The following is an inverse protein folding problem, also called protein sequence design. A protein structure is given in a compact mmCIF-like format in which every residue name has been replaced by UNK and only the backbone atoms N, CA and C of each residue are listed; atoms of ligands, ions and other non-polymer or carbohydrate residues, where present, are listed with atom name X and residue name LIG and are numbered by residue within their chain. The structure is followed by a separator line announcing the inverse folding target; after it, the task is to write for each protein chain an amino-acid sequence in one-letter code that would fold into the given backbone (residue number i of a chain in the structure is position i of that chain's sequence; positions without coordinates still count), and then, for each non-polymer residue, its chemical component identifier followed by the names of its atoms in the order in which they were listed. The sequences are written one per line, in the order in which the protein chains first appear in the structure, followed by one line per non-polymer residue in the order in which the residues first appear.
data_IF_220298605320
#
_entry.id   IF_220298605320
#
_cell.length_a   1.000
_cell.length_b   1.000
_cell.length_c   1.000
_cell.angle_alpha   90.00
_cell.angle_beta   90.00
_cell.angle_gamma   90.00
#
_symmetry.space_group_name_H-M   'P 1'
#
loop_
_entity.id
_entity.type
_entity.pdbx_description
1 polymer ?
#
# COMPACT_ATOMS: atom_id res chain seq x y z
N UNK A 1 6.31 26.10 -54.02
CA UNK A 1 5.89 27.62 -53.50
C UNK A 1 5.83 27.66 -52.04
N UNK A 2 6.67 28.68 -51.27
CA UNK A 2 6.28 29.16 -50.26
C UNK A 2 6.99 28.58 -48.92
N UNK A 3 7.98 28.26 -48.66
CA UNK A 3 8.93 29.47 -48.30
C UNK A 3 8.61 29.95 -47.02
N UNK A 4 9.58 29.70 -45.62
CA UNK A 4 9.35 30.91 -44.26
C UNK A 4 8.74 31.09 -43.21
N UNK A 5 9.02 31.16 -42.08
CA UNK A 5 10.21 31.76 -41.50
C UNK A 5 10.12 31.67 -40.30
N UNK A 6 11.76 31.64 -39.50
CA UNK A 6 11.46 31.61 -38.36
C UNK A 6 11.88 33.18 -37.19
N UNK A 7 11.14 32.51 -35.96
CA UNK A 7 11.58 33.67 -34.75
C UNK A 7 12.15 33.11 -33.56
N UNK A 8 13.25 33.36 -33.38
CA UNK A 8 14.06 33.24 -32.62
C UNK A 8 14.56 34.25 -31.27
N UNK A 9 15.04 34.17 -30.10
CA UNK A 9 15.50 35.88 -28.88
C UNK A 9 14.05 35.37 -27.75
N UNK A 10 14.74 36.01 -26.52
CA UNK A 10 16.35 35.51 -25.84
C UNK A 10 15.94 35.62 -24.48
N UNK A 11 17.00 35.24 -23.64
CA UNK A 11 17.56 35.70 -22.87
C UNK A 11 16.72 36.24 -21.24
N UNK A 12 17.40 35.98 -20.05
CA UNK A 12 18.48 35.37 -19.40
C UNK A 12 18.31 35.44 -17.55
N UNK A 13 18.68 35.01 -17.22
CA UNK A 13 19.77 35.24 -15.73
C UNK A 13 20.53 33.79 -15.00
N UNK A 14 21.79 34.23 -15.41
CA UNK A 14 22.79 33.65 -14.38
C UNK A 14 22.52 33.80 -12.74
N UNK A 15 23.26 32.91 -11.93
CA UNK A 15 23.88 33.01 -10.60
C UNK A 15 24.40 31.66 -10.80
N UNK A 16 25.70 31.68 -10.59
CA UNK A 16 26.67 30.88 -10.69
C UNK A 16 27.37 31.52 -8.84
N UNK A 17 27.56 30.11 -8.05
CA UNK A 17 28.19 30.13 -6.98
C UNK A 17 29.29 28.97 -7.18
N UNK A 18 30.43 29.33 -7.31
CA UNK A 18 31.38 28.65 -7.68
C UNK A 18 32.62 28.14 -6.31
N UNK A 19 32.76 26.82 -6.51
CA UNK A 19 34.01 26.72 -5.44
C UNK A 19 34.53 25.80 -6.59
N UNK A 20 36.14 25.53 -6.63
CA UNK A 20 36.74 24.89 -7.10
C UNK A 20 38.40 24.45 -6.54
N UNK A 21 38.25 23.25 -6.72
CA UNK A 21 39.32 22.19 -6.56
C UNK A 21 39.51 21.00 -7.46
N UNK A 22 41.13 20.56 -8.01
CA UNK A 22 41.11 20.13 -9.32
C UNK A 22 41.54 18.26 -8.10
N UNK A 23 41.35 17.50 -8.64
CA UNK A 23 41.94 16.45 -9.13
C UNK A 23 41.83 14.93 -9.23
N UNK A 24 41.76 14.51 -9.96
CA UNK A 24 42.60 12.77 -10.19
C UNK A 24 41.82 11.67 -10.29
N UNK A 25 42.42 10.64 -10.74
CA UNK A 25 41.41 9.57 -11.53
C UNK A 25 41.39 8.38 -10.01
N UNK A 26 40.39 7.22 -10.12
CA UNK A 26 40.88 6.05 -9.46
C UNK A 26 39.31 5.56 -8.75
N UNK A 27 38.79 4.26 -9.73
CA UNK A 27 38.09 3.44 -9.52
C UNK A 27 36.52 3.34 -8.86
N UNK A 28 35.75 2.47 -8.80
CA UNK A 28 34.07 2.29 -8.36
C UNK A 28 33.91 1.73 -7.25
N UNK A 29 33.37 2.60 -6.56
CA UNK A 29 32.18 2.12 -5.49
C UNK A 29 31.16 3.14 -5.42
N UNK A 30 30.09 2.12 -4.55
CA UNK A 30 28.84 2.53 -3.82
C UNK A 30 27.44 2.85 -4.44
N UNK A 31 26.95 1.85 -4.05
CA UNK A 31 25.43 1.68 -3.77
C UNK A 31 25.21 3.13 -2.87
N UNK A 32 23.87 3.61 -3.89
CA UNK A 32 23.38 4.53 -1.97
C UNK A 32 22.29 3.38 -2.04
N UNK A 33 21.79 3.50 -1.08
CA UNK A 33 20.90 2.84 -0.56
C UNK A 33 19.96 4.27 -0.56
N UNK A 34 18.61 3.82 -1.03
CA UNK A 34 18.01 4.97 -1.13
C UNK A 34 16.88 4.93 0.72
N UNK A 35 17.05 5.85 1.27
CA UNK A 35 16.33 5.93 2.32
C UNK A 35 14.70 5.30 2.72
N UNK A 36 14.75 4.70 3.52
CA UNK A 36 13.82 4.30 4.09
C UNK A 36 12.87 5.25 4.92
N UNK A 37 11.94 6.25 4.13
CA UNK A 37 11.00 7.06 4.97
C UNK A 37 10.30 6.35 5.54
N UNK A 38 10.58 7.15 6.85
CA UNK A 38 9.79 6.68 8.10
C UNK A 38 9.03 7.41 8.25
N UNK A 39 7.61 6.82 7.06
CA UNK A 39 6.32 7.41 7.64
C UNK A 39 5.42 7.18 9.09
N UNK A 40 5.62 8.14 9.50
CA UNK A 40 4.93 8.45 10.55
C UNK A 40 4.00 7.46 11.04
N UNK A 41 3.86 6.80 11.81
CA UNK A 41 2.75 5.90 12.44
C UNK A 41 1.35 6.79 12.55
N UNK A 42 0.26 6.59 12.09
CA UNK A 42 -0.73 7.42 12.22
C UNK A 42 -1.18 7.42 13.78
N UNK A 43 -1.71 8.26 14.35
CA UNK A 43 -2.16 8.39 15.76
C UNK A 43 -2.94 6.68 15.69
N UNK A 44 -2.64 6.39 17.17
CA UNK A 44 -3.21 5.14 17.44
C UNK A 44 -4.44 5.14 17.74
N UNK A 45 -5.03 4.48 16.44
CA UNK A 45 -7.00 4.10 16.94
C UNK A 45 -7.15 3.07 18.02
N UNK A 46 -8.60 3.13 18.62
CA UNK A 46 -8.20 2.20 19.75
C UNK A 46 -8.25 0.58 19.28
N UNK A 47 -7.45 -0.10 19.73
CA UNK A 47 -7.14 -1.40 19.43
C UNK A 47 -8.67 -2.57 19.48
N UNK A 48 -9.35 -3.31 18.70
CA UNK A 48 -10.29 -4.08 18.92
C UNK A 48 -9.78 -5.14 18.57
N UNK A 49 -10.49 -6.05 19.42
CA UNK A 49 -10.09 -7.39 19.38
C UNK A 49 -10.53 -7.96 18.27
N UNK A 50 -10.12 -9.32 17.74
CA UNK A 50 -10.53 -9.95 16.65
C UNK A 50 -10.47 -11.28 17.39
N UNK A 51 -11.31 -12.15 17.89
CA UNK A 51 -11.15 -13.03 18.90
C UNK A 51 -11.43 -14.34 18.36
N UNK A 52 -11.73 -14.34 17.40
CA UNK A 52 -11.95 -16.07 16.67
C UNK A 52 -9.95 -16.20 16.16
N UNK A 53 -9.25 -15.10 15.92
CA UNK A 53 -7.89 -15.32 15.15
C UNK A 53 -6.84 -14.89 16.27
N UNK A 54 -7.41 -14.39 18.13
CA UNK A 54 -6.81 -14.45 18.80
C UNK A 54 -5.48 -12.96 18.85
N UNK A 55 -6.27 -11.66 17.68
CA UNK A 55 -5.54 -11.17 17.46
C UNK A 55 -6.21 -9.50 17.28
N UNK A 56 -5.36 -8.30 17.37
CA UNK A 56 -6.12 -6.72 17.63
C UNK A 56 -5.61 -6.02 16.21
N UNK A 57 -6.88 -5.18 16.05
CA UNK A 57 -6.44 -3.99 15.10
C UNK A 57 -7.11 -2.70 15.78
N UNK A 58 -6.37 -1.65 15.04
CA UNK A 58 -6.41 -0.57 15.37
C UNK A 58 -8.25 0.40 14.39
N UNK A 59 -9.19 -0.18 14.59
CA UNK A 59 -10.05 0.52 14.08
C UNK A 59 -11.09 1.40 14.76
N UNK A 60 -10.76 1.86 15.50
CA UNK A 60 -11.70 2.74 16.09
C UNK A 60 -12.32 2.31 17.19
N UNK A 61 -12.75 3.34 17.95
CA UNK A 61 -13.30 2.79 18.91
C UNK A 61 -15.20 2.99 18.65
N UNK A 62 -15.53 3.07 17.68
CA UNK A 62 -16.98 2.87 17.02
C UNK A 62 -17.13 1.25 16.11
N UNK A 63 -15.78 0.91 16.07
CA UNK A 63 -15.64 -0.18 15.05
C UNK A 63 -16.29 -1.41 16.04
N UNK A 64 -17.17 -2.22 14.56
CA UNK A 64 -17.32 -3.74 14.71
C UNK A 64 -16.83 -4.73 14.30
N UNK A 65 -16.50 -5.66 14.68
CA UNK A 65 -16.51 -6.90 14.43
C UNK A 65 -17.73 -7.71 13.83
N UNK A 66 -17.78 -8.60 12.75
CA UNK A 66 -18.85 -9.32 12.21
C UNK A 66 -18.04 -10.17 12.29
N UNK A 67 -19.06 -11.73 12.13
CA UNK A 67 -18.09 -13.31 11.35
C UNK A 67 -19.02 -13.81 10.16
N UNK A 68 -17.89 -13.59 9.02
CA UNK A 68 -18.33 -13.82 8.08
C UNK A 68 -17.61 -15.64 7.36
N UNK A 69 -18.43 -16.20 7.22
CA UNK A 69 -17.38 -16.92 6.16
C UNK A 69 -17.95 -17.09 4.37
N UNK A 70 -16.77 -17.16 3.81
CA UNK A 70 -16.48 -16.91 2.74
C UNK A 70 -15.74 -18.36 1.60
N UNK A 71 -16.85 -18.91 1.67
CA UNK A 71 -16.95 -20.54 1.20
C UNK A 71 -16.42 -21.41 2.38
N UNK A 72 -15.08 -21.51 2.54
CA UNK A 72 -15.11 -22.60 3.70
C UNK A 72 -14.50 -21.90 4.70
N UNK A 73 -13.74 -20.87 4.24
CA UNK A 73 -12.92 -19.45 4.89
C UNK A 73 -13.68 -18.75 5.86
N UNK A 74 -13.23 -19.11 7.19
CA UNK A 74 -13.57 -18.05 8.57
C UNK A 74 -12.85 -16.72 7.98
N UNK A 75 -13.83 -15.51 8.35
CA UNK A 75 -13.37 -14.26 7.38
C UNK A 75 -14.35 -13.43 9.03
N UNK A 76 -13.18 -12.53 9.38
CA UNK A 76 -14.08 -11.34 10.18
C UNK A 76 -13.80 -10.49 9.18
N UNK A 77 -15.65 -9.58 9.25
CA UNK A 77 -15.42 -8.13 8.74
C UNK A 77 -15.15 -7.14 10.11
N UNK A 78 -14.41 -5.98 9.66
CA UNK A 78 -14.46 -5.00 10.90
C UNK A 78 -14.72 -3.70 9.87
N UNK A 79 -15.86 -3.58 10.64
CA UNK A 79 -16.49 -1.95 10.43
C UNK A 79 -16.63 -1.51 11.10
N UNK A 80 -16.59 0.30 10.20
CA UNK A 80 -16.64 1.50 11.55
C UNK A 80 -16.19 2.72 11.27
N UNK A 81 -16.94 3.76 11.55
CA UNK A 81 -16.82 5.15 10.48
C UNK A 81 -15.60 5.37 9.58
N UNK A 82 -15.66 5.46 8.55
CA UNK A 82 -14.76 5.51 7.09
C UNK A 82 -13.77 4.18 7.10
N UNK A 83 -14.28 2.79 7.49
CA UNK A 83 -13.33 1.93 7.42
C UNK A 83 -14.21 0.57 7.43
N UNK A 84 -13.55 -0.21 6.14
CA UNK A 84 -14.03 -1.74 5.58
C UNK A 84 -13.64 -2.34 5.65
N UNK A 85 -12.96 -3.43 6.52
CA UNK A 85 -12.04 -4.45 6.20
C UNK A 85 -12.21 -6.04 6.25
N UNK A 86 -11.76 -6.84 5.76
CA UNK A 86 -12.08 -7.78 6.18
C UNK A 86 -10.81 -8.64 6.47
N UNK A 87 -10.45 -9.60 7.45
CA UNK A 87 -9.58 -10.68 8.08
C UNK A 87 -9.95 -11.91 7.83
N UNK A 88 -9.00 -12.53 7.15
CA UNK A 88 -8.80 -14.21 6.79
C UNK A 88 -7.77 -14.92 7.10
N UNK A 89 -7.29 -16.01 7.36
CA UNK A 89 -6.30 -16.84 7.45
C UNK A 89 -5.66 -17.35 5.84
N UNK A 90 -4.66 -17.28 5.49
CA UNK A 90 -4.19 -17.57 4.25
C UNK A 90 -3.83 -18.56 4.43
N UNK A 91 -3.76 -19.42 2.97
CA UNK A 91 -2.65 -20.74 3.11
C UNK A 91 -1.36 -20.00 2.84
N UNK A 92 -0.21 -21.39 2.64
CA UNK A 92 0.92 -20.85 2.44
C UNK A 92 1.42 -20.28 1.10
N UNK A 93 0.34 -20.60 0.09
CA UNK A 93 0.66 -20.56 -1.49
C UNK A 93 0.29 -19.43 -1.89
N UNK A 94 -0.65 -18.88 -0.53
CA UNK A 94 -0.86 -17.41 -1.44
C UNK A 94 0.01 -16.44 -1.14
N UNK A 95 0.89 -16.32 -2.19
CA UNK A 95 1.95 -15.67 -2.39
C UNK A 95 1.41 -14.01 -3.22
N UNK A 96 2.98 -13.44 -2.95
CA UNK A 96 2.99 -12.38 -3.87
C UNK A 96 2.22 -11.95 -5.57
N UNK A 97 3.32 -12.79 -5.83
CA UNK A 97 3.04 -12.71 -7.15
C UNK A 97 1.63 -13.31 -7.89
N UNK A 98 1.10 -14.57 -7.02
CA UNK A 98 -0.01 -14.57 -7.39
C UNK A 98 -0.86 -13.22 -7.30
N UNK A 99 -0.95 -12.65 -6.19
CA UNK A 99 -1.52 -11.48 -5.46
C UNK A 99 -2.00 -10.97 -6.84
N UNK A 100 -0.45 -10.16 -7.43
CA UNK A 100 -0.13 -9.52 -8.96
C UNK A 100 -0.87 -9.83 -9.75
N UNK A 101 -1.06 -11.27 -10.33
CA UNK A 101 -1.20 -11.97 -11.27
C UNK A 101 -3.24 -11.96 -11.30
N UNK A 102 -3.48 -12.49 -10.55
CA UNK A 102 -4.91 -12.03 -9.71
C UNK A 102 -5.69 -10.52 -10.37
N UNK A 103 -4.59 -9.73 -9.50
CA UNK A 103 -4.63 -7.77 -9.88
C UNK A 103 -4.70 -7.30 -11.01
N UNK A 104 -3.98 -8.26 -12.06
CA UNK A 104 -4.01 -7.83 -13.49
C UNK A 104 -5.17 -8.55 -13.93
N UNK A 105 -5.76 -9.14 -13.70
CA UNK A 105 -7.27 -9.78 -14.47
C UNK A 105 -8.99 -8.40 -14.23
N UNK A 106 -7.78 -7.34 -13.36
CA UNK A 106 -8.88 -6.13 -13.43
C UNK A 106 -8.14 -5.23 -14.14
N UNK A 107 -7.68 -4.96 -15.24
CA UNK A 107 -6.79 -3.72 -15.58
C UNK A 107 -6.14 -2.93 -14.95
N UNK A 108 -5.43 -3.43 -13.78
CA UNK A 108 -5.37 -2.07 -12.66
C UNK A 108 -4.31 -1.23 -12.77
N UNK A 109 -4.86 -0.10 -12.10
CA UNK A 109 -3.16 0.90 -11.87
C UNK A 109 -2.92 0.24 -10.75
N UNK A 110 -1.74 -0.38 -10.59
CA UNK A 110 -0.93 -0.40 -9.40
C UNK A 110 -0.53 0.19 -8.75
N UNK A 111 -0.80 0.31 -7.45
CA UNK A 111 -0.59 1.89 -6.31
C UNK A 111 0.69 1.68 -5.52
N UNK A 112 0.61 0.24 -4.69
CA UNK A 112 1.81 0.26 -4.47
C UNK A 112 1.89 -1.83 -4.17
N UNK A 113 3.19 -1.96 -4.12
CA UNK A 113 3.34 -3.31 -4.14
C UNK A 113 5.20 -3.21 -3.34
N UNK A 114 4.85 -3.79 -2.09
CA UNK A 114 6.00 -4.17 -1.44
C UNK A 114 5.76 -5.63 -0.44
N UNK A 115 7.23 -5.98 -0.47
CA UNK A 115 7.44 -7.06 0.46
C UNK A 115 7.70 -6.40 1.22
N UNK A 116 7.49 -6.84 2.87
CA UNK A 116 8.30 -7.46 4.08
C UNK A 116 8.53 -8.18 4.62
N UNK A 117 8.70 -8.12 5.93
CA UNK A 117 9.92 -9.38 6.62
C UNK A 117 8.79 -10.41 6.73
N UNK A 118 7.54 -9.51 7.09
CA UNK A 118 6.75 -10.79 7.73
C UNK A 118 5.55 -11.03 6.50
N UNK A 119 5.37 -10.68 5.44
CA UNK A 119 4.62 -10.68 4.25
C UNK A 119 4.32 -9.74 3.64
N UNK A 120 3.39 -9.31 2.69
CA UNK A 120 3.77 -8.41 1.47
C UNK A 120 2.08 -7.11 1.79
N UNK A 121 2.18 -6.35 1.05
CA UNK A 121 1.39 -5.10 0.74
C UNK A 121 1.20 -4.72 -0.82
N UNK A 122 -0.02 -5.10 -1.52
CA UNK A 122 -0.84 -4.87 -2.33
C UNK A 122 -1.84 -3.84 -2.71
N UNK A 123 -1.66 -2.69 -3.08
CA UNK A 123 -2.45 -1.33 -3.62
C UNK A 123 -2.49 -1.36 -4.85
N UNK A 124 -3.88 -1.14 -5.16
CA UNK A 124 -4.40 -0.68 -6.60
C UNK A 124 -5.62 -0.42 -6.60
N UNK A 125 -6.14 0.03 -7.73
CA UNK A 125 -7.59 0.42 -8.72
C UNK A 125 -7.72 0.27 -9.46
N UNK A 126 -8.93 -0.07 -9.73
CA UNK A 126 -9.42 0.12 -11.39
C UNK A 126 -10.58 1.05 -11.48
N UNK A 127 -10.86 1.07 -12.76
CA UNK A 127 -12.06 1.49 -13.58
C UNK A 127 -13.09 0.47 -13.76
N UNK A 128 -14.66 0.39 -13.08
CA UNK A 128 -15.67 -0.23 -13.18
C UNK A 128 -16.64 1.04 -14.21
N UNK A 129 -17.73 -0.03 -14.66
CA UNK A 129 -19.12 0.60 -14.94
C UNK A 129 -19.72 1.80 -13.86
N UNK A 130 -19.47 1.59 -13.14
CA UNK A 130 -19.92 2.20 -11.26
C UNK A 130 -18.80 3.19 -11.03
N UNK A 131 -17.58 3.30 -11.68
CA UNK A 131 -16.82 4.08 -11.59
C UNK A 131 -15.29 3.80 -10.75
N UNK A 132 -14.38 4.14 -9.94
CA UNK A 132 -13.11 4.00 -9.52
C UNK A 132 -13.37 3.14 -8.22
N UNK A 133 -12.72 1.88 -8.46
CA UNK A 133 -12.98 0.80 -7.37
C UNK A 133 -11.27 0.82 -6.79
N UNK A 134 -10.97 0.96 -5.73
CA UNK A 134 -10.05 0.98 -4.33
C UNK A 134 -9.72 -0.26 -3.83
N UNK A 135 -8.39 -0.75 -4.14
CA UNK A 135 -8.09 -2.65 -3.92
C UNK A 135 -6.88 -2.25 -2.63
N UNK A 136 -6.78 -2.97 -1.78
CA UNK A 136 -5.89 -3.18 -0.65
C UNK A 136 -6.13 -4.39 0.02
N UNK A 137 -4.92 -5.81 -0.17
CA UNK A 137 -4.66 -6.47 0.20
C UNK A 137 -3.00 -6.28 0.82
N UNK A 138 -3.18 -7.27 2.09
CA UNK A 138 -2.14 -6.51 3.22
C UNK A 138 -1.71 -8.46 3.44
N UNK A 139 -1.00 -9.26 3.48
CA UNK A 139 -1.15 -10.08 4.04
C UNK A 139 0.60 -10.22 5.24
N UNK A 140 0.51 -10.28 6.21
CA UNK A 140 1.20 -10.48 7.22
C UNK A 140 1.11 -11.81 8.14
N UNK A 141 2.20 -12.72 8.74
CA UNK A 141 2.28 -13.67 9.47
C UNK A 141 2.91 -13.13 10.94
N UNK A 142 1.56 -13.32 11.44
CA UNK A 142 1.15 -12.53 13.29
C UNK A 142 1.28 -13.96 13.82
N UNK A 143 2.01 -14.36 14.81
CA UNK A 143 1.95 -15.84 15.80
C UNK A 143 2.53 -16.97 15.35
N UNK A 144 3.14 -16.53 13.91
CA UNK A 144 3.35 -18.55 12.98
C UNK A 144 2.00 -18.54 12.39
N UNK A 145 1.03 -17.56 11.73
CA UNK A 145 0.08 -18.00 10.86
C UNK A 145 -0.39 -16.77 10.09
N UNK A 146 -0.42 -17.00 8.93
CA UNK A 146 -0.89 -15.87 7.80
C UNK A 146 -2.33 -15.05 7.87
N UNK A 147 -2.24 -14.16 7.50
CA UNK A 147 -3.29 -13.95 7.52
C UNK A 147 -3.70 -12.32 6.69
N UNK A 148 -4.48 -12.35 5.65
CA UNK A 148 -4.62 -11.39 4.20
C UNK A 148 -5.92 -10.32 5.29
N UNK A 149 -5.69 -9.46 5.21
CA UNK A 149 -6.34 -8.43 5.40
C UNK A 149 -6.81 -7.50 4.28
N UNK A 150 -7.81 -7.37 3.99
CA UNK A 150 -8.16 -6.71 2.46
C UNK A 150 -9.73 -5.70 3.02
N UNK A 151 -9.14 -4.57 1.87
CA UNK A 151 -10.30 -3.49 1.41
C UNK A 151 -10.62 -3.66 0.28
N UNK A 152 -12.03 -3.51 -0.04
CA UNK A 152 -12.59 -2.90 -1.95
C UNK A 152 -13.57 -1.79 -1.00
N UNK A 153 -13.05 -0.70 -2.10
CA UNK A 153 -14.37 0.12 -1.76
C UNK A 153 -14.34 1.26 -2.88
N UNK A 154 -15.05 2.28 -3.10
CA UNK A 154 -15.54 2.98 -4.24
C UNK A 154 -14.71 4.83 -3.77
N UNK A 155 -13.86 4.40 -2.63
CA UNK A 155 -13.22 5.62 -2.29
C UNK A 155 -11.95 6.04 -1.24
N UNK A 156 -11.30 6.56 -2.07
CA UNK A 156 -9.98 6.61 -1.76
C UNK A 156 -9.32 6.69 -0.10
N UNK A 157 -10.16 7.64 0.72
CA UNK A 157 -9.70 7.55 2.15
C UNK A 157 -10.40 6.29 3.05
N UNK A 158 -11.44 5.83 2.47
CA UNK A 158 -11.47 4.75 3.22
C UNK A 158 -10.70 3.55 3.13
N UNK A 159 -10.23 3.73 1.43
CA UNK A 159 -8.69 2.48 1.51
C UNK A 159 -7.90 2.57 1.83
N UNK A 160 -7.25 3.66 2.15
CA UNK A 160 -6.38 4.23 2.96
C UNK A 160 -6.16 4.04 4.44
N UNK A 161 -7.49 4.15 5.06
CA UNK A 161 -7.72 3.71 6.01
C UNK A 161 -7.47 2.63 6.57
N UNK A 162 -7.97 1.49 5.67
CA UNK A 162 -7.77 0.39 5.72
C UNK A 162 -6.77 -0.31 5.31
N UNK A 163 -5.60 0.20 4.79
CA UNK A 163 -4.52 -0.46 4.73
C UNK A 163 -3.61 0.32 6.11
N UNK A 164 -3.92 1.52 6.56
CA UNK A 164 -3.35 1.84 8.03
C UNK A 164 -4.01 0.63 8.53
N UNK A 165 -5.37 0.84 8.83
CA UNK A 165 -5.60 -0.66 9.99
C UNK A 165 -5.14 -1.73 9.78
N UNK A 166 -5.33 -2.49 8.39
CA UNK A 166 -4.64 -3.42 8.06
C UNK A 166 -3.12 -4.18 8.55
N UNK A 167 -2.11 -2.94 8.37
CA UNK A 167 -0.98 -2.95 9.05
C UNK A 167 -1.15 -3.02 10.69
N UNK A 168 -1.56 -2.47 11.31
CA UNK A 168 -1.46 -2.81 12.78
C UNK A 168 -1.92 -3.97 13.44
N UNK A 169 -2.28 -5.31 12.63
CA UNK A 169 -2.31 -6.71 12.85
C UNK A 169 -1.44 -7.09 14.15
N UNK A 170 -1.84 -7.31 15.23
CA UNK A 170 -1.23 -8.28 16.01
C UNK A 170 -1.38 -9.18 16.71
N UNK A 171 -0.69 -9.83 17.38
CA UNK A 171 -1.48 -10.86 18.90
C UNK A 171 -2.18 -10.13 19.58
N UNK A 172 -2.92 -10.34 20.59
CA UNK A 172 -3.83 -10.33 21.66
C UNK A 172 -2.60 -10.11 22.68
#
# INVERSE_FOLDING_TARGET
MRTSLLAAAALATLTTAACKDKGKDGAPAAKTEGGAATKAAPAAKAALELPDFGLLIDAGKDAQVMDMTVGDTKTLMVQGEGLVVTVATVPADATFELAIEDAKMFSPTLNRQDKTADGWVLEYQNKGSMGDNFFVEIVRTVGGKRYKCSATTPNKAQAEAGAAACQTLRTK
#
